data_IF_788408174071
#
_entry.id   IF_788408174071
#
_cell.length_a   1.000
_cell.length_b   1.000
_cell.length_c   1.000
_cell.angle_alpha   90.00
_cell.angle_beta   90.00
_cell.angle_gamma   90.00
#
_symmetry.space_group_name_H-M   'P 1'
#
loop_
_entity.id
_entity.type
_entity.pdbx_description
1 polymer ?
#
# COMPACT_ATOMS: atom_id res chain seq x y z
N UNK A 1 -25.03 -8.97 145.65
CA UNK A 1 -25.48 -9.12 143.83
C UNK A 1 -24.65 -8.36 142.77
N UNK A 2 -23.87 -8.28 142.81
CA UNK A 2 -22.49 -7.56 141.77
C UNK A 2 -21.42 -8.20 141.44
N UNK A 3 -21.29 -9.68 141.24
CA UNK A 3 -20.10 -10.59 140.61
C UNK A 3 -21.13 -11.34 139.35
N UNK A 4 -22.11 -11.66 139.51
CA UNK A 4 -22.75 -12.04 138.00
C UNK A 4 -23.04 -11.58 136.97
N UNK A 5 -23.32 -10.02 136.86
CA UNK A 5 -23.40 -9.39 135.34
C UNK A 5 -22.44 -9.43 135.10
N UNK A 6 -21.08 -9.62 135.45
CA UNK A 6 -19.51 -9.44 134.43
C UNK A 6 -19.18 -10.55 133.75
N UNK A 7 -19.88 -11.73 134.06
CA UNK A 7 -19.28 -13.14 133.84
C UNK A 7 -19.92 -13.57 132.15
N UNK A 8 -21.70 -13.11 132.28
CA UNK A 8 -22.16 -12.93 131.12
C UNK A 8 -21.88 -11.99 130.22
N UNK A 9 -21.49 -10.85 130.20
CA UNK A 9 -20.97 -9.89 129.31
C UNK A 9 -19.65 -10.35 128.70
N UNK A 10 -18.91 -10.62 128.96
CA UNK A 10 -17.57 -11.26 129.05
C UNK A 10 -17.56 -12.71 127.84
N UNK A 11 -18.57 -13.20 127.86
CA UNK A 11 -19.03 -14.55 127.63
C UNK A 11 -19.41 -14.17 125.97
N UNK A 12 -20.67 -13.51 126.41
CA UNK A 12 -21.57 -12.86 124.82
C UNK A 12 -20.47 -12.07 124.19
N UNK A 13 -19.61 -11.33 124.44
CA UNK A 13 -18.29 -10.43 123.84
C UNK A 13 -17.59 -11.17 122.59
N UNK A 14 -17.08 -12.57 123.16
CA UNK A 14 -16.41 -13.52 122.45
C UNK A 14 -16.91 -14.06 121.81
N UNK A 15 -17.97 -15.17 122.21
CA UNK A 15 -18.81 -15.76 121.05
C UNK A 15 -19.45 -15.05 120.11
N UNK A 16 -20.13 -13.86 120.05
CA UNK A 16 -20.07 -12.77 118.66
C UNK A 16 -19.25 -12.51 117.99
N UNK A 17 -17.78 -12.16 118.64
CA UNK A 17 -16.77 -12.22 118.04
C UNK A 17 -16.27 -13.13 117.12
N UNK A 18 -16.50 -14.22 117.62
CA UNK A 18 -15.96 -15.62 116.68
C UNK A 18 -16.72 -15.51 115.76
N UNK A 19 -18.14 -15.88 116.02
CA UNK A 19 -19.05 -15.96 114.88
C UNK A 19 -19.41 -14.96 113.74
N UNK A 20 -18.99 -13.52 113.87
CA UNK A 20 -18.90 -12.81 113.03
C UNK A 20 -17.55 -12.87 111.94
N UNK A 21 -16.39 -12.96 113.11
CA UNK A 21 -15.55 -13.58 111.84
C UNK A 21 -15.06 -14.66 111.29
N UNK A 22 -15.56 -15.50 111.48
CA UNK A 22 -16.17 -16.69 110.87
C UNK A 22 -17.18 -16.65 109.57
N UNK A 23 -18.75 -16.11 110.00
CA UNK A 23 -19.27 -15.28 108.73
C UNK A 23 -18.73 -14.31 107.86
N UNK A 24 -18.13 -13.60 108.15
CA UNK A 24 -17.69 -12.36 107.41
C UNK A 24 -16.16 -13.51 106.28
N UNK A 25 -15.29 -13.93 107.01
CA UNK A 25 -14.18 -14.89 106.10
C UNK A 25 -15.33 -16.05 105.84
N UNK A 26 -16.27 -16.17 105.95
CA UNK A 26 -17.10 -17.33 104.71
C UNK A 26 -17.71 -16.54 103.63
N UNK A 27 -18.43 -15.55 104.04
CA UNK A 27 -18.86 -14.99 103.08
C UNK A 27 -17.91 -13.81 101.92
N UNK A 28 -16.53 -13.63 102.82
CA UNK A 28 -15.72 -12.96 101.49
C UNK A 28 -15.15 -14.00 101.11
N UNK A 29 -15.19 -15.78 101.03
CA UNK A 29 -14.29 -16.37 100.36
C UNK A 29 -15.57 -17.16 99.11
N UNK A 30 -17.11 -17.13 99.89
CA UNK A 30 -17.59 -17.27 98.49
C UNK A 30 -18.02 -16.02 97.75
N UNK A 31 -17.41 -14.57 97.90
CA UNK A 31 -17.94 -13.40 97.14
C UNK A 31 -16.69 -13.65 96.09
N UNK A 32 -15.19 -13.55 96.82
CA UNK A 32 -14.25 -13.81 96.19
C UNK A 32 -13.95 -15.16 94.96
N UNK A 33 -14.71 -16.03 95.16
CA UNK A 33 -14.45 -17.07 94.55
C UNK A 33 -15.75 -17.25 93.63
N UNK A 34 -16.68 -16.08 94.08
CA UNK A 34 -17.93 -15.80 92.83
C UNK A 34 -17.37 -14.93 91.79
N UNK A 35 -16.71 -14.10 92.54
CA UNK A 35 -15.87 -13.19 91.47
C UNK A 35 -14.84 -13.31 90.66
N UNK A 36 -14.01 -14.22 91.15
CA UNK A 36 -13.08 -15.14 90.33
C UNK A 36 -13.66 -16.08 89.01
N UNK A 37 -14.56 -16.63 89.61
CA UNK A 37 -15.47 -17.25 88.63
C UNK A 37 -16.03 -16.81 87.53
N UNK A 38 -16.53 -15.49 87.80
CA UNK A 38 -17.30 -14.39 86.77
C UNK A 38 -16.04 -13.65 85.55
N UNK A 39 -15.21 -13.42 86.50
CA UNK A 39 -14.06 -13.06 85.79
C UNK A 39 -13.09 -14.00 84.64
N UNK A 40 -12.62 -15.19 85.35
CA UNK A 40 -12.09 -15.82 84.49
C UNK A 40 -13.16 -16.24 83.48
N UNK A 41 -14.90 -16.65 83.66
CA UNK A 41 -15.66 -17.05 82.59
C UNK A 41 -15.87 -15.92 81.44
N UNK A 42 -15.77 -14.50 81.97
CA UNK A 42 -15.41 -13.51 81.52
C UNK A 42 -14.34 -13.31 80.17
N UNK A 43 -13.35 -13.61 80.82
CA UNK A 43 -11.99 -13.60 80.61
C UNK A 43 -11.79 -14.43 79.05
N UNK A 44 -12.28 -15.88 79.30
CA UNK A 44 -12.16 -16.70 78.63
C UNK A 44 -13.06 -16.76 77.22
N UNK A 45 -14.12 -16.37 77.52
CA UNK A 45 -15.46 -16.13 76.53
C UNK A 45 -14.90 -14.44 75.82
N UNK A 46 -14.43 -13.52 76.05
CA UNK A 46 -13.68 -12.43 75.47
C UNK A 46 -12.52 -13.10 74.63
N UNK A 47 -11.45 -14.25 75.22
CA UNK A 47 -10.26 -14.46 74.24
C UNK A 47 -10.69 -15.43 73.34
N UNK A 48 -11.78 -15.84 73.35
CA UNK A 48 -12.37 -17.09 72.25
C UNK A 48 -13.19 -16.55 71.58
N UNK A 49 -13.61 -15.02 72.09
CA UNK A 49 -14.68 -14.55 71.04
C UNK A 49 -13.15 -13.76 70.10
N UNK A 50 -12.18 -13.38 70.56
CA UNK A 50 -11.34 -12.14 70.08
C UNK A 50 -10.14 -13.06 69.24
N UNK A 51 -9.82 -14.27 69.80
CA UNK A 51 -9.60 -15.41 68.35
C UNK A 51 -10.08 -15.59 67.52
N UNK A 52 -11.69 -15.94 67.40
CA UNK A 52 -12.61 -16.36 66.72
C UNK A 52 -12.67 -15.28 65.19
N UNK A 53 -12.68 -14.03 66.05
CA UNK A 53 -12.84 -13.13 65.36
C UNK A 53 -11.29 -13.08 64.45
N UNK A 54 -10.36 -12.78 64.94
CA UNK A 54 -8.96 -12.69 64.09
C UNK A 54 -9.00 -14.16 63.06
N UNK A 55 -9.52 -15.49 63.84
CA UNK A 55 -9.35 -16.18 62.68
C UNK A 55 -10.38 -15.76 61.40
N UNK A 56 -11.62 -15.68 61.89
CA UNK A 56 -12.41 -15.47 60.78
C UNK A 56 -11.89 -14.38 59.71
N UNK A 57 -11.15 -12.90 60.38
CA UNK A 57 -10.64 -11.82 59.84
C UNK A 57 -9.59 -12.15 58.68
N UNK A 58 -8.58 -13.38 59.47
CA UNK A 58 -7.21 -13.91 59.06
C UNK A 58 -7.69 -14.84 57.29
N UNK A 59 -8.98 -15.26 57.69
CA UNK A 59 -8.99 -16.56 56.58
C UNK A 59 -10.14 -15.54 55.45
N UNK A 60 -10.26 -14.67 55.04
CA UNK A 60 -11.30 -14.04 55.03
C UNK A 60 -10.30 -12.94 54.08
N UNK A 61 -9.33 -12.79 54.60
CA UNK A 61 -8.61 -11.86 54.00
C UNK A 61 -7.52 -13.02 53.26
N UNK A 62 -7.60 -13.76 53.46
CA UNK A 62 -6.46 -15.32 52.78
C UNK A 62 -7.30 -15.43 51.03
N UNK A 63 -8.78 -15.55 51.85
CA UNK A 63 -9.89 -15.71 50.51
C UNK A 63 -9.97 -14.91 49.75
N UNK A 64 -10.03 -13.36 50.24
CA UNK A 64 -10.06 -12.63 49.01
C UNK A 64 -8.23 -12.36 48.63
N UNK A 65 -7.47 -12.25 49.18
CA UNK A 65 -6.34 -12.61 48.32
C UNK A 65 -6.03 -13.58 47.55
N UNK A 66 -6.47 -14.77 47.55
CA UNK A 66 -6.29 -15.91 46.79
C UNK A 66 -7.40 -15.65 45.52
N UNK A 67 -8.49 -14.92 45.77
CA UNK A 67 -9.75 -15.02 44.77
C UNK A 67 -9.27 -13.62 44.04
N UNK A 68 -8.34 -12.88 44.39
CA UNK A 68 -7.76 -11.68 43.82
C UNK A 68 -6.78 -12.03 42.89
N UNK A 69 -6.31 -12.60 42.98
CA UNK A 69 -4.82 -13.43 42.34
C UNK A 69 -5.37 -14.20 41.39
N UNK A 70 -6.50 -15.22 41.44
CA UNK A 70 -6.76 -15.79 40.75
C UNK A 70 -8.10 -15.09 39.38
N UNK A 71 -8.09 -14.37 39.95
CA UNK A 71 -9.25 -13.28 39.14
C UNK A 71 -8.18 -12.02 37.99
N UNK A 72 -6.75 -11.52 38.18
CA UNK A 72 -5.55 -11.13 37.63
C UNK A 72 -5.14 -11.95 36.73
N UNK A 73 -4.68 -12.96 37.41
CA UNK A 73 -3.89 -14.12 36.13
C UNK A 73 -5.20 -14.53 35.12
N UNK A 74 -6.73 -14.91 35.52
CA UNK A 74 -7.62 -15.07 34.68
C UNK A 74 -7.59 -13.66 33.60
N UNK A 75 -7.62 -12.61 34.16
CA UNK A 75 -7.42 -11.41 33.43
C UNK A 75 -6.52 -11.36 32.48
N UNK A 76 -5.24 -11.37 33.23
CA UNK A 76 -3.70 -11.10 32.54
C UNK A 76 -3.62 -12.43 31.37
N UNK A 77 -4.14 -13.27 31.21
CA UNK A 77 -4.34 -14.35 30.08
C UNK A 77 -5.78 -14.08 29.30
N UNK A 78 -6.53 -13.90 29.54
CA UNK A 78 -7.25 -13.50 28.44
C UNK A 78 -6.89 -12.31 27.85
N UNK A 79 -6.67 -11.36 28.32
CA UNK A 79 -5.95 -10.39 27.93
C UNK A 79 -4.67 -10.41 26.60
N UNK A 80 -3.86 -11.52 27.21
CA UNK A 80 -2.70 -11.88 26.29
C UNK A 80 -3.27 -12.76 25.18
N UNK A 81 -4.43 -13.30 25.41
CA UNK A 81 -4.54 -14.18 24.51
C UNK A 81 -5.70 -13.13 23.82
N UNK A 82 -6.39 -12.15 24.22
CA UNK A 82 -6.70 -11.40 23.20
C UNK A 82 -6.10 -10.47 21.96
N UNK A 83 -5.00 -10.05 22.61
CA UNK A 83 -3.52 -8.98 22.27
C UNK A 83 -2.85 -10.12 21.15
N UNK A 84 -2.58 -11.29 21.12
CA UNK A 84 -2.06 -12.42 20.01
C UNK A 84 -3.31 -12.61 18.98
N UNK A 85 -4.46 -12.74 19.30
CA UNK A 85 -5.29 -12.62 18.36
C UNK A 85 -5.53 -11.27 17.19
N UNK A 86 -4.90 -10.16 17.98
CA UNK A 86 -5.23 -9.10 17.32
C UNK A 86 -4.05 -8.78 16.66
N UNK A 87 -3.13 -9.09 17.17
CA UNK A 87 -1.55 -9.03 16.31
C UNK A 87 -1.54 -9.99 14.87
N UNK A 88 -2.07 -11.17 15.41
CA UNK A 88 -2.13 -12.58 14.21
C UNK A 88 -3.56 -11.46 12.79
N UNK A 89 -4.49 -11.33 13.37
CA UNK A 89 -5.10 -10.37 12.43
C UNK A 89 -4.89 -9.51 11.73
N UNK A 90 -3.82 -8.46 12.61
CA UNK A 90 -3.31 -7.52 11.76
C UNK A 90 -2.42 -7.82 10.63
N UNK A 91 -1.27 -8.91 10.94
CA UNK A 91 -0.86 -9.48 10.35
C UNK A 91 -1.26 -10.38 9.24
N UNK A 92 -2.18 -11.06 9.36
CA UNK A 92 -2.93 -11.81 8.14
C UNK A 92 -3.33 -10.39 7.18
N UNK A 93 -3.73 -9.51 7.74
CA UNK A 93 -4.59 -8.08 6.82
C UNK A 93 -3.74 -7.39 6.18
N UNK A 94 -2.40 -7.54 6.64
CA UNK A 94 -0.91 -6.50 5.98
C UNK A 94 -0.85 -7.76 4.98
N UNK A 95 -0.70 -8.67 5.22
CA UNK A 95 -0.80 -9.68 4.09
C UNK A 95 -1.30 -9.71 2.88
N UNK A 96 -2.46 -10.18 3.68
CA UNK A 96 -3.62 -10.25 2.41
C UNK A 96 -3.23 -8.38 1.56
N UNK A 97 -3.45 -7.56 1.90
CA UNK A 97 -3.43 -6.25 1.78
C UNK A 97 -2.34 -5.73 0.79
N UNK A 98 -1.02 -6.70 1.13
CA UNK A 98 0.47 -6.75 0.34
C UNK A 98 0.10 -7.69 -0.91
N UNK A 99 -0.48 -8.91 -1.01
CA UNK A 99 -1.27 -9.82 -2.49
C UNK A 99 -1.86 -9.10 -2.53
N UNK A 100 -2.85 -8.30 -2.44
CA UNK A 100 -4.11 -7.24 -2.94
C UNK A 100 -3.16 -6.24 -3.84
N UNK A 101 -2.25 -5.95 -2.95
CA UNK A 101 -1.77 -4.65 -4.00
C UNK A 101 -0.69 -5.21 -4.53
N UNK A 102 -0.20 -5.82 -4.72
CA UNK A 102 0.58 -6.77 -5.94
C UNK A 102 -0.15 -7.53 -7.16
N UNK A 103 -0.74 -8.26 -6.84
CA UNK A 103 -2.19 -8.38 -7.81
C UNK A 103 -2.39 -7.13 -8.56
N UNK A 104 -3.12 -6.39 -8.13
CA UNK A 104 -3.25 -4.84 -8.89
C UNK A 104 -2.08 -4.31 -9.46
N UNK A 105 -0.99 -4.52 -9.05
CA UNK A 105 -0.20 -3.93 -9.88
C UNK A 105 0.40 -4.90 -11.01
N UNK A 106 0.41 -6.15 -10.94
CA UNK A 106 0.83 -6.63 -12.15
C UNK A 106 -0.46 -6.62 -12.99
N UNK A 107 -1.99 -6.63 -12.63
CA UNK A 107 -3.10 -6.46 -13.42
C UNK A 107 -2.58 -5.08 -14.73
N UNK A 108 -1.92 -4.21 -13.77
CA UNK A 108 -2.50 -2.83 -14.21
C UNK A 108 -0.64 -2.70 -15.28
N UNK A 109 0.20 -3.73 -14.71
CA UNK A 109 1.48 -3.73 -15.91
C UNK A 109 1.25 -4.44 -17.25
N UNK A 110 0.74 -5.33 -16.86
CA UNK A 110 0.03 -6.17 -17.96
C UNK A 110 -1.33 -5.53 -19.02
N UNK A 111 -2.04 -4.67 -18.51
CA UNK A 111 -3.08 -3.60 -18.83
C UNK A 111 -2.02 -3.03 -19.96
N UNK A 112 -0.56 -2.23 -19.09
CA UNK A 112 0.15 -1.40 -19.37
C UNK A 112 0.86 -1.90 -20.77
N UNK A 113 1.34 -3.15 -20.86
CA UNK A 113 1.88 -4.01 -21.46
C UNK A 113 0.77 -4.56 -22.56
N UNK A 114 -0.24 -4.39 -22.83
CA UNK A 114 -1.24 -4.72 -23.78
C UNK A 114 -1.53 -3.08 -24.62
N UNK A 115 -1.43 -2.02 -23.99
CA UNK A 115 -1.71 -0.54 -24.54
C UNK A 115 -0.22 -0.28 -25.84
N UNK A 116 0.78 -0.69 -24.76
CA UNK A 116 2.17 -0.47 -25.48
C UNK A 116 1.87 -1.32 -26.60
N UNK A 117 1.51 -2.69 -26.49
CA UNK A 117 1.55 -3.52 -27.72
C UNK A 117 0.62 -2.58 -29.12
N UNK A 118 -0.78 -2.31 -28.49
CA UNK A 118 -1.71 -2.31 -29.54
C UNK A 118 -1.19 -0.91 -30.12
N UNK A 119 -0.01 0.15 -29.28
CA UNK A 119 0.59 1.54 -29.89
C UNK A 119 1.79 1.44 -30.62
N UNK A 120 2.35 0.02 -31.11
CA UNK A 120 3.61 -0.20 -31.61
C UNK A 120 2.71 -1.34 -32.74
N UNK A 121 1.98 -1.79 -32.69
CA UNK A 121 0.72 -2.47 -34.16
C UNK A 121 0.23 -1.21 -34.64
N UNK A 122 -0.02 -0.71 -33.90
CA UNK A 122 -0.73 0.76 -35.15
C UNK A 122 -0.18 1.55 -35.38
N UNK A 123 1.29 1.96 -34.92
CA UNK A 123 2.48 2.56 -35.19
C UNK A 123 3.42 1.56 -36.49
N UNK A 124 3.00 0.45 -37.10
CA UNK A 124 3.67 -0.59 -37.87
C UNK A 124 2.71 0.19 -38.65
N UNK A 125 1.57 -0.21 -38.48
CA UNK A 125 0.34 0.25 -40.10
C UNK A 125 0.28 1.48 -40.00
N UNK A 126 0.70 2.58 -39.04
CA UNK A 126 0.88 3.89 -39.80
C UNK A 126 2.35 4.25 -40.75
N UNK A 127 3.62 3.63 -40.02
CA UNK A 127 4.67 3.44 -41.07
C UNK A 127 4.70 2.82 -42.65
N UNK A 128 3.52 2.23 -42.92
CA UNK A 128 3.45 1.85 -44.12
C UNK A 128 2.42 3.02 -45.04
N UNK A 129 2.08 3.65 -44.61
CA UNK A 129 1.07 4.14 -45.32
C UNK A 129 1.64 6.22 -45.63
N UNK A 130 1.27 6.48 -46.62
CA UNK A 130 1.51 7.64 -47.22
C UNK A 130 0.38 8.53 -47.11
N UNK A 131 0.27 9.43 -47.12
CA UNK A 131 -0.45 10.96 -46.83
C UNK A 131 -0.13 11.93 -48.49
N UNK A 132 -1.40 12.14 -48.82
CA UNK A 132 -1.21 13.33 -50.36
C UNK A 132 -1.69 14.27 -49.90
N UNK A 133 -1.39 15.18 -49.39
CA UNK A 133 -2.20 16.85 -49.53
C UNK A 133 -2.13 17.69 -50.97
N UNK A 134 -3.16 18.04 -51.23
CA UNK A 134 -3.44 18.88 -52.68
C UNK A 134 -4.28 20.16 -52.06
N UNK A 135 -2.78 21.25 -52.16
CA UNK A 135 -3.16 22.61 -51.93
C UNK A 135 -3.40 23.17 -53.20
N UNK A 136 -3.43 24.46 -53.31
CA UNK A 136 -3.75 25.66 -54.12
C UNK A 136 -2.50 25.49 -54.96
N UNK A 137 -1.37 25.47 -54.74
CA UNK A 137 0.12 25.87 -55.60
C UNK A 137 0.81 24.75 -55.34
N UNK A 138 0.66 23.84 -54.51
CA UNK A 138 1.39 22.29 -54.48
C UNK A 138 0.57 21.61 -53.87
N UNK A 139 1.42 19.86 -54.04
CA UNK A 139 0.82 18.88 -53.54
C UNK A 139 1.87 18.21 -52.60
N UNK A 140 1.78 17.95 -51.45
CA UNK A 140 2.41 17.11 -50.37
C UNK A 140 2.21 16.36 -50.08
N UNK A 141 3.53 15.79 -49.88
CA UNK A 141 3.44 14.29 -49.93
C UNK A 141 4.02 13.20 -48.25
N UNK A 142 3.46 13.13 -47.47
CA UNK A 142 3.56 12.51 -46.28
C UNK A 142 4.05 11.28 -46.06
N UNK A 143 5.11 10.87 -45.24
CA UNK A 143 5.00 9.10 -44.77
C UNK A 143 4.74 9.32 -43.42
N UNK A 144 4.29 8.34 -43.36
CA UNK A 144 3.83 7.85 -41.61
C UNK A 144 4.75 7.47 -41.11
N UNK A 145 5.54 7.99 -39.56
CA UNK A 145 6.24 7.76 -38.66
C UNK A 145 6.23 6.75 -37.27
N UNK A 146 4.79 7.26 -36.83
CA UNK A 146 4.52 6.68 -35.36
C UNK A 146 3.39 7.21 -35.66
N UNK A 147 2.42 5.92 -34.43
CA UNK A 147 0.74 6.32 -34.32
C UNK A 147 0.31 6.99 -33.13
N UNK A 148 -1.11 7.32 -33.07
CA UNK A 148 -2.07 6.86 -34.59
C UNK A 148 -2.03 8.16 -35.71
N UNK A 149 -1.17 9.46 -35.71
CA UNK A 149 -1.13 10.64 -36.58
C UNK A 149 -0.06 11.61 -36.96
N UNK A 150 1.09 10.69 -36.43
CA UNK A 150 2.47 11.34 -36.92
C UNK A 150 3.01 11.08 -38.54
N UNK A 151 3.36 12.09 -38.59
CA UNK A 151 3.69 12.09 -40.52
C UNK A 151 4.79 12.84 -40.84
N UNK A 152 5.83 12.73 -41.19
CA UNK A 152 7.01 13.42 -42.17
C UNK A 152 6.62 13.82 -43.28
N UNK A 153 6.83 15.13 -43.82
CA UNK A 153 6.69 15.91 -45.58
C UNK A 153 7.99 15.08 -46.03
N UNK A 154 8.16 14.41 -47.31
CA UNK A 154 8.93 13.82 -47.71
C UNK A 154 9.62 14.01 -49.00
N UNK A 155 8.34 14.76 -49.52
CA UNK A 155 8.30 15.89 -50.91
C UNK A 155 7.05 16.86 -51.20
N UNK A 156 7.41 17.64 -51.11
CA UNK A 156 6.73 19.21 -51.82
C UNK A 156 7.08 19.45 -53.28
N UNK A 157 5.51 18.99 -53.94
CA UNK A 157 5.58 19.01 -55.61
C UNK A 157 4.79 20.22 -55.77
N UNK A 158 5.70 21.57 -56.24
CA UNK A 158 5.63 22.78 -56.65
C UNK A 158 3.96 23.14 -57.64
N UNK A 159 3.66 21.86 -57.49
CA UNK A 159 2.14 22.00 -58.82
C UNK A 159 0.97 20.92 -58.17
N UNK A 160 -0.28 21.73 -57.96
CA UNK A 160 -1.43 20.75 -57.72
C UNK A 160 -1.64 19.42 -58.84
N UNK A 161 -1.17 17.95 -57.98
CA UNK A 161 -1.55 16.76 -58.47
C UNK A 161 -2.89 16.48 -58.47
N UNK A 162 -3.83 16.32 -60.11
CA UNK A 162 -4.94 15.34 -59.89
C UNK A 162 -4.88 13.90 -59.79
N UNK A 163 -5.71 13.46 -58.51
CA UNK A 163 -5.94 12.22 -57.92
C UNK A 163 -6.63 11.45 -58.30
N UNK A 164 -6.65 10.20 -58.69
CA UNK A 164 -8.25 9.63 -59.00
C UNK A 164 -9.19 8.98 -58.34
N UNK A 165 -8.47 9.41 -56.80
CA UNK A 165 -9.66 8.87 -55.66
C UNK A 165 -8.74 9.53 -54.65
N UNK A 166 -9.35 10.57 -53.93
CA UNK A 166 -9.11 11.30 -52.52
C UNK A 166 -9.41 10.17 -51.45
N UNK A 167 -7.97 9.70 -51.04
CA UNK A 167 -7.94 8.47 -50.09
C UNK A 167 -7.21 9.25 -48.74
N UNK A 168 -7.56 8.72 -47.60
CA UNK A 168 -7.40 8.74 -46.29
C UNK A 168 -5.95 8.83 -46.20
N UNK A 169 -5.37 6.91 -46.74
CA UNK A 169 -4.14 7.07 -47.11
C UNK A 169 -3.92 5.94 -48.15
N UNK A 170 -2.14 6.70 -48.41
CA UNK A 170 -1.66 5.95 -50.10
C UNK A 170 -0.91 4.95 -49.58
N UNK A 171 -0.76 3.55 -50.27
CA UNK A 171 0.68 3.14 -50.23
C UNK A 171 1.65 3.57 -51.10
N UNK A 172 2.72 2.71 -50.88
CA UNK A 172 4.03 3.12 -52.04
C UNK A 172 3.93 3.12 -53.35
N UNK A 173 2.85 2.06 -53.40
CA UNK A 173 2.91 1.77 -54.92
C UNK A 173 2.37 3.18 -55.86
N UNK A 174 1.60 3.60 -54.75
CA UNK A 174 0.20 5.07 -55.47
C UNK A 174 1.23 6.11 -55.84
N UNK A 175 1.91 6.53 -54.44
CA UNK A 175 2.69 7.60 -54.37
C UNK A 175 4.26 7.50 -55.22
N UNK A 176 4.57 6.12 -55.57
CA UNK A 176 5.63 5.98 -56.15
C UNK A 176 5.48 6.69 -57.70
N UNK A 177 4.98 7.13 -58.97
CA UNK A 177 4.69 6.96 -60.16
C UNK A 177 4.54 8.95 -59.71
N UNK A 178 3.92 9.46 -58.17
CA UNK A 178 4.07 10.85 -58.53
C UNK A 178 5.60 11.58 -57.88
N UNK A 179 5.97 10.69 -57.72
CA UNK A 179 7.30 11.00 -56.85
C UNK A 179 8.42 10.99 -57.82
N UNK A 180 8.28 9.49 -58.71
CA UNK A 180 9.35 9.67 -59.59
C UNK A 180 9.37 10.84 -61.00
N UNK A 181 7.85 10.97 -60.92
CA UNK A 181 7.49 11.94 -62.23
C UNK A 181 7.81 13.68 -61.80
N UNK A 182 8.01 13.54 -60.41
CA UNK A 182 8.74 14.96 -60.14
C UNK A 182 9.83 14.96 -60.36
N UNK A 183 10.95 13.90 -59.77
CA UNK A 183 11.99 13.62 -59.85
C UNK A 183 12.54 13.97 -60.91
N UNK A 184 12.03 13.04 -62.10
CA UNK A 184 12.37 12.98 -63.98
C UNK A 184 12.04 14.34 -64.09
N UNK A 185 11.07 15.06 -64.20
CA UNK A 185 10.82 16.48 -64.48
C UNK A 185 11.65 17.35 -63.75
N UNK A 186 12.48 17.18 -62.59
CA UNK A 186 12.82 18.45 -61.59
C UNK A 186 14.49 18.13 -62.55
N UNK A 187 15.05 16.95 -62.95
CA UNK A 187 16.52 16.65 -63.77
C UNK A 187 16.29 17.35 -64.92
N UNK A 188 15.32 16.93 -66.02
CA UNK A 188 14.92 17.41 -66.72
C UNK A 188 14.86 19.16 -67.12
N UNK A 189 14.25 19.46 -66.16
CA UNK A 189 14.35 20.87 -66.33
C UNK A 189 15.87 22.23 -65.78
N UNK A 190 16.05 21.17 -64.65
CA UNK A 190 17.75 21.54 -64.24
C UNK A 190 18.80 21.86 -65.69
N UNK A 191 18.75 20.55 -66.28
CA UNK A 191 19.23 20.02 -67.55
C UNK A 191 18.62 21.14 -68.48
N UNK A 192 17.73 21.96 -68.84
CA UNK A 192 17.05 22.87 -69.35
C UNK A 192 17.60 24.63 -68.74
N UNK A 193 17.71 24.68 -67.96
CA UNK A 193 18.08 25.67 -67.62
C UNK A 193 19.71 26.65 -68.46
N UNK A 194 19.27 27.73 -68.46
CA UNK A 194 20.34 28.31 -69.56
C UNK A 194 21.54 29.53 -68.47
N UNK A 195 22.69 27.96 -68.90
CA UNK A 195 23.82 28.55 -68.08
C UNK A 195 24.81 27.15 -68.19
N UNK A 196 25.71 27.12 -67.15
CA UNK A 196 26.01 25.97 -66.76
C UNK A 196 25.08 24.68 -65.74
N UNK A 197 24.83 24.16 -66.29
CA UNK A 197 23.59 22.95 -65.55
C UNK A 197 24.74 22.53 -64.04
N UNK A 198 23.48 22.55 -62.94
CA UNK A 198 24.49 21.87 -61.84
C UNK A 198 23.87 20.39 -61.87
N UNK A 199 24.61 19.21 -62.10
CA UNK A 199 24.97 18.24 -62.67
C UNK A 199 24.99 17.58 -61.45
N UNK A 200 25.44 17.67 -60.22
CA UNK A 200 25.18 17.95 -59.21
C UNK A 200 23.79 17.10 -58.63
N UNK A 201 23.03 18.39 -58.32
CA UNK A 201 21.55 18.47 -58.13
C UNK A 201 20.80 17.63 -59.66
N UNK A 202 21.28 17.86 -60.80
CA UNK A 202 20.27 16.50 -61.89
C UNK A 202 21.05 15.24 -61.59
N UNK A 203 21.91 14.38 -61.09
CA UNK A 203 22.14 13.44 -60.59
C UNK A 203 21.31 13.03 -59.33
N UNK A 204 21.30 14.18 -58.36
CA UNK A 204 20.87 13.59 -57.23
C UNK A 204 19.07 13.12 -57.62
N UNK A 205 18.38 14.25 -58.07
CA UNK A 205 16.97 14.10 -59.26
C UNK A 205 16.84 12.82 -59.67
N UNK A 206 17.86 12.37 -60.46
CA UNK A 206 17.86 10.82 -60.95
C UNK A 206 18.27 9.50 -59.92
N UNK A 207 19.22 10.11 -59.31
CA UNK A 207 18.88 8.67 -58.18
C UNK A 207 17.85 8.84 -57.11
N UNK A 208 17.01 10.26 -56.86
CA UNK A 208 15.88 10.03 -56.01
C UNK A 208 15.00 9.25 -56.86
N UNK A 209 14.99 9.48 -58.55
CA UNK A 209 13.49 8.93 -59.68
C UNK A 209 14.17 7.39 -59.70
N UNK A 210 15.30 7.10 -59.25
CA UNK A 210 15.44 5.63 -59.54
C UNK A 210 15.10 4.51 -57.97
N UNK A 211 15.18 5.60 -56.72
CA UNK A 211 14.48 4.85 -55.64
C UNK A 211 13.25 4.59 -55.42
N UNK A 212 12.57 5.40 -56.58
CA UNK A 212 10.96 5.51 -56.67
C UNK A 212 10.26 5.09 -58.05
N UNK A 213 10.86 4.30 -58.45
CA UNK A 213 10.56 3.79 -59.65
C UNK A 213 9.38 3.27 -59.38
N UNK A 214 8.07 3.29 -60.09
CA UNK A 214 6.77 2.47 -60.27
C UNK A 214 7.51 1.21 -60.77
N UNK A 215 8.03 1.15 -61.86
CA UNK A 215 8.13 -0.04 -62.41
C UNK A 215 9.71 -0.67 -63.37
N UNK A 216 10.29 -1.79 -64.02
CA UNK A 216 11.14 -1.58 -64.55
C UNK A 216 11.46 -1.00 -65.56
N UNK A 217 10.33 -0.86 -66.71
CA UNK A 217 10.48 0.16 -67.18
C UNK A 217 10.98 2.06 -67.17
N UNK A 218 10.33 2.15 -66.07
CA UNK A 218 10.73 3.49 -65.80
C UNK A 218 12.35 3.50 -65.22
N UNK A 219 12.42 2.45 -64.02
CA UNK A 219 13.60 2.16 -63.32
C UNK A 219 14.83 1.93 -64.57
N UNK A 220 14.37 1.35 -65.87
CA UNK A 220 15.48 1.02 -66.50
C UNK A 220 15.74 2.50 -67.57
N UNK A 221 14.52 3.31 -67.61
CA UNK A 221 15.03 4.71 -68.23
C UNK A 221 15.53 5.64 -66.96
N UNK A 222 15.20 5.96 -65.89
CA UNK A 222 15.77 6.60 -65.13
C UNK A 222 17.85 6.33 -65.09
N UNK A 223 17.85 4.76 -64.64
CA UNK A 223 19.19 4.67 -64.40
C UNK A 223 19.88 5.44 -65.56
N UNK A 224 19.27 4.71 -66.83
CA UNK A 224 20.16 5.22 -68.48
C UNK A 224 20.44 6.54 -68.05
N UNK A 225 19.60 7.60 -67.77
CA UNK A 225 19.59 9.42 -67.71
C UNK A 225 20.67 9.47 -66.68
N UNK A 226 20.53 8.63 -65.23
CA UNK A 226 21.56 8.85 -64.14
C UNK A 226 23.06 8.49 -64.75
N UNK A 227 23.33 7.27 -65.54
CA UNK A 227 24.53 7.12 -66.04
C UNK A 227 24.96 7.74 -67.57
N UNK A 228 23.92 8.33 -68.23
CA UNK A 228 24.68 9.59 -68.67
C UNK A 228 25.05 10.73 -68.07
N UNK A 229 23.89 11.20 -67.20
CA UNK A 229 24.55 12.77 -66.43
C UNK A 229 26.05 12.23 -65.25
N UNK A 230 26.45 11.52 -64.72
CA UNK A 230 27.27 10.49 -64.19
C UNK A 230 28.69 10.21 -65.18
N UNK A 231 28.20 9.86 -66.53
CA UNK A 231 29.65 9.94 -67.43
C UNK A 231 29.34 11.59 -67.54
N UNK A 232 28.67 12.57 -67.88
CA UNK A 232 29.30 14.11 -68.47
C UNK A 232 29.84 14.34 -67.26
N UNK A 233 29.21 14.30 -65.80
CA UNK A 233 30.04 14.86 -64.42
C UNK A 233 31.70 14.40 -64.47
N UNK A 234 31.79 13.27 -64.79
CA UNK A 234 32.94 12.69 -65.04
C UNK A 234 34.41 13.53 -65.82
N UNK A 235 33.85 13.56 -67.41
CA UNK A 235 34.37 14.00 -68.15
C UNK A 235 34.63 15.62 -68.36
N UNK A 236 34.13 16.21 -67.15
CA UNK A 236 34.41 17.82 -66.78
C UNK A 236 35.13 17.88 -65.97
N UNK A 237 35.24 16.56 -64.79
CA UNK A 237 36.35 16.57 -64.22
C UNK A 237 37.61 16.68 -64.41
#
# INVERSE_FOLDING_TARGET
EARIKAEEEAKKKAEEEARLKAEEEAKKKAEEEARLKAEEEARIKAEEEAKRQAELDAKKKAEAAARRKAAEEARAKAEEEARARNLEEKQLREEAAKKAATRKLITAACAFGVFVLILIAASASNTSNYYVAVKKHSTLIYKGIFSPTGKDLILEIPAPVALDTVKETYTLQEVKPLIFTHHMDTASALRDVAGVPDLEAIIASYEAAVDFAPGPEELNEALKQLEAAKDVFKAIQ
#
